data_IF_456414083205
#
_entry.id   IF_456414083205
#
_cell.length_a   1.000
_cell.length_b   1.000
_cell.length_c   1.000
_cell.angle_alpha   90.00
_cell.angle_beta   90.00
_cell.angle_gamma   90.00
#
_symmetry.space_group_name_H-M   'P 1'
#
loop_
_entity.id
_entity.type
_entity.pdbx_description
1 polymer ?
#
# COMPACT_ATOMS: atom_id res chain seq x y z
N UNK A 1 4.67 85.03 36.13
CA UNK A 1 4.36 84.92 35.14
C UNK A 1 4.57 83.55 34.97
N UNK A 2 3.47 82.63 35.32
CA UNK A 2 4.07 81.49 35.22
C UNK A 2 3.77 80.60 33.89
N UNK A 3 4.95 79.38 33.48
CA UNK A 3 4.91 78.77 32.19
C UNK A 3 3.99 77.36 31.92
N UNK A 4 3.22 77.10 31.21
CA UNK A 4 2.44 75.98 31.29
C UNK A 4 3.31 75.44 30.96
N UNK A 5 3.36 73.82 31.46
CA UNK A 5 3.37 72.84 31.66
C UNK A 5 2.80 71.97 30.46
N UNK A 6 3.46 71.50 29.28
CA UNK A 6 2.68 70.58 28.09
C UNK A 6 2.90 68.84 29.02
N UNK A 7 1.59 67.96 29.26
CA UNK A 7 2.04 66.97 28.85
C UNK A 7 1.52 66.25 27.58
N UNK A 8 3.00 65.53 27.49
CA UNK A 8 2.67 64.76 26.28
C UNK A 8 2.51 63.21 26.91
N UNK A 9 1.19 63.00 26.05
CA UNK A 9 0.31 61.97 26.14
C UNK A 9 0.97 60.32 25.03
N UNK A 10 1.55 59.65 25.65
CA UNK A 10 1.98 58.61 24.87
C UNK A 10 1.08 57.73 24.55
N UNK A 11 0.69 57.40 23.07
CA UNK A 11 -0.72 56.34 22.92
C UNK A 11 0.07 55.25 22.69
N UNK A 12 -0.43 54.57 23.68
CA UNK A 12 -0.16 52.84 23.61
C UNK A 12 -1.10 52.38 22.55
N UNK A 13 -0.33 52.07 21.06
CA UNK A 13 -1.40 50.91 20.10
C UNK A 13 -0.90 49.54 20.57
N UNK A 14 -2.20 48.76 20.85
CA UNK A 14 -1.93 47.58 21.31
C UNK A 14 -2.01 47.02 19.32
N UNK A 15 -1.04 46.28 19.24
CA UNK A 15 -1.29 45.25 18.00
C UNK A 15 -1.69 44.30 18.33
N UNK A 16 -2.78 43.75 18.29
CA UNK A 16 -3.19 42.36 18.22
C UNK A 16 -2.66 41.17 17.08
N UNK A 17 -1.84 40.66 17.44
CA UNK A 17 -1.47 39.44 16.84
C UNK A 17 -2.78 38.15 16.58
N UNK A 18 -3.24 38.22 15.38
CA UNK A 18 -4.24 37.83 15.10
C UNK A 18 -3.59 36.45 14.11
N UNK A 19 -3.11 35.31 15.42
CA UNK A 19 -2.49 33.97 14.73
C UNK A 19 -3.77 33.53 13.80
N UNK A 20 -3.71 33.36 12.23
CA UNK A 20 -4.30 32.32 11.58
C UNK A 20 -4.03 30.92 12.18
N UNK A 21 -5.22 30.14 12.19
CA UNK A 21 -4.80 28.90 12.29
C UNK A 21 -4.24 28.08 10.82
N UNK A 22 -3.38 27.95 10.80
CA UNK A 22 -2.79 27.18 9.95
C UNK A 22 -3.40 25.93 9.84
N UNK A 23 -4.09 25.88 8.44
CA UNK A 23 -5.35 24.79 7.98
C UNK A 23 -4.05 23.71 7.42
N UNK A 24 -3.71 22.60 8.12
CA UNK A 24 -3.49 21.69 7.54
C UNK A 24 -3.49 20.83 6.49
N UNK A 25 -3.04 21.51 5.06
CA UNK A 25 -2.91 20.82 4.00
C UNK A 25 -3.38 19.60 4.21
N UNK A 26 -4.52 19.08 3.66
CA UNK A 26 -5.01 17.74 3.89
C UNK A 26 -4.31 17.20 2.33
N UNK A 27 -3.64 16.11 2.94
CA UNK A 27 -2.66 15.32 1.60
C UNK A 27 -3.45 14.20 0.78
N UNK A 28 -4.37 15.45 0.03
CA UNK A 28 -5.20 14.40 -0.54
C UNK A 28 -4.30 13.34 -1.99
N UNK A 29 -4.58 11.50 -1.86
CA UNK A 29 -4.48 11.02 -1.94
C UNK A 29 -2.24 10.26 -1.57
N UNK A 30 -2.32 9.23 -2.62
CA UNK A 30 -0.96 8.76 -2.49
C UNK A 30 0.08 9.45 -3.73
N UNK A 31 0.33 10.38 -3.76
CA UNK A 31 0.61 11.05 -5.06
C UNK A 31 2.06 10.10 -5.30
N UNK A 32 2.22 9.78 -6.18
CA UNK A 32 2.98 9.22 -7.13
C UNK A 32 2.88 10.25 -7.97
N UNK A 33 4.41 10.92 -8.26
CA UNK A 33 4.99 12.16 -8.81
C UNK A 33 3.57 12.17 -10.08
N UNK A 34 3.05 13.22 -10.09
CA UNK A 34 2.10 14.05 -11.23
C UNK A 34 3.24 14.15 -12.26
N UNK A 35 3.48 12.92 -13.53
CA UNK A 35 4.41 14.08 -14.48
C UNK A 35 2.93 14.98 -15.20
N UNK A 36 3.41 16.18 -15.26
CA UNK A 36 2.74 17.19 -15.64
C UNK A 36 2.45 17.23 -16.85
N UNK A 37 1.13 16.62 -17.15
CA UNK A 37 0.64 16.41 -18.63
C UNK A 37 -0.08 17.19 -18.59
N UNK A 38 -1.12 17.78 -19.69
CA UNK A 38 -2.59 18.20 -19.84
C UNK A 38 -3.67 17.45 -19.34
N UNK A 39 -4.11 17.20 -18.79
CA UNK A 39 -5.51 16.14 -17.79
C UNK A 39 -6.00 16.06 -19.34
N UNK A 40 -6.28 15.42 -20.02
CA UNK A 40 -6.87 14.76 -21.19
C UNK A 40 -7.75 13.87 -19.94
N UNK A 41 -9.29 14.31 -19.57
CA UNK A 41 -10.23 13.56 -18.97
C UNK A 41 -10.50 13.02 -19.84
N UNK A 42 -10.61 11.51 -20.14
CA UNK A 42 -11.30 10.39 -20.62
C UNK A 42 -12.23 10.11 -20.14
N UNK A 43 -13.27 10.43 -20.12
CA UNK A 43 -14.68 10.45 -19.94
C UNK A 43 -14.38 8.76 -19.78
N UNK A 44 -14.53 7.74 -19.16
CA UNK A 44 -14.77 6.27 -19.26
C UNK A 44 -16.26 6.38 -19.61
N UNK A 45 -16.61 6.29 -20.35
CA UNK A 45 -18.17 5.66 -20.62
C UNK A 45 -18.08 4.52 -19.61
N UNK A 46 -19.23 4.49 -18.63
CA UNK A 46 -20.19 3.33 -18.11
C UNK A 46 -20.70 2.68 -18.75
N UNK A 47 -20.44 1.41 -19.72
CA UNK A 47 -20.99 0.33 -20.80
C UNK A 47 -22.16 -0.22 -18.94
N UNK A 48 -23.06 -0.10 -19.09
CA UNK A 48 -24.08 -1.03 -17.83
C UNK A 48 -24.20 -1.98 -18.50
N UNK A 49 -23.35 -3.53 -18.58
CA UNK A 49 -24.26 -4.64 -18.57
C UNK A 49 -25.17 -4.83 -17.11
N UNK A 50 -26.35 -4.93 -17.68
CA UNK A 50 -27.61 -5.49 -16.29
C UNK A 50 -27.11 -7.07 -16.15
N UNK A 51 -26.04 -6.95 -15.28
CA UNK A 51 -25.61 -8.54 -14.14
C UNK A 51 -26.76 -8.46 -13.22
N UNK A 52 -27.18 -10.37 -13.16
CA UNK A 52 -28.48 -9.89 -12.32
C UNK A 52 -28.05 -10.15 -10.98
N UNK A 53 -28.71 -9.10 -10.24
CA UNK A 53 -28.30 -8.62 -8.75
C UNK A 53 -27.85 -10.11 -7.93
N UNK A 54 -26.72 -10.15 -8.11
CA UNK A 54 -25.96 -11.33 -6.68
C UNK A 54 -26.03 -10.45 -5.64
N UNK A 55 -26.51 -11.15 -5.19
CA UNK A 55 -26.91 -10.95 -3.12
C UNK A 55 -25.45 -9.58 -2.52
N UNK A 56 -25.98 -8.64 -2.41
CA UNK A 56 -24.90 -8.15 -1.37
C UNK A 56 -25.46 -7.93 -0.27
N UNK A 57 -25.77 -9.22 0.13
CA UNK A 57 -25.77 -10.13 1.93
C UNK A 57 -24.36 -10.33 2.35
N UNK A 58 -24.96 -9.23 3.08
CA UNK A 58 -23.89 -9.04 4.69
C UNK A 58 -22.32 -8.45 4.35
N UNK A 59 -21.95 -7.99 3.85
CA UNK A 59 -20.49 -7.37 3.46
C UNK A 59 -20.95 -6.13 4.75
N UNK A 60 -20.40 -6.10 6.09
CA UNK A 60 -20.64 -5.17 7.20
C UNK A 60 -19.34 -4.19 6.92
N UNK A 61 -20.24 -2.93 6.49
CA UNK A 61 -19.39 -1.82 5.68
C UNK A 61 -18.55 -1.49 7.19
N UNK A 62 -17.16 -1.19 6.59
CA UNK A 62 -16.10 -0.52 7.81
C UNK A 62 -16.63 0.25 8.07
N UNK A 63 -16.14 1.33 9.40
CA UNK A 63 -16.36 2.44 9.55
C UNK A 63 -15.70 3.35 8.66
N UNK A 64 -16.13 4.40 8.24
CA UNK A 64 -15.79 5.49 7.12
C UNK A 64 -13.94 5.54 7.87
N UNK A 65 -13.12 5.67 7.24
CA UNK A 65 -11.64 6.05 7.32
C UNK A 65 -11.11 4.54 7.70
N UNK A 66 -11.51 3.31 8.03
CA UNK A 66 -11.13 2.12 8.43
C UNK A 66 -10.64 1.06 7.04
N UNK A 67 -9.78 0.61 7.43
CA UNK A 67 -9.67 -0.14 6.26
C UNK A 67 -9.31 -1.41 7.00
N UNK A 68 -9.82 -2.56 6.71
CA UNK A 68 -9.45 -4.08 6.90
C UNK A 68 -8.05 -4.87 6.24
N UNK A 69 -6.97 -5.38 7.24
CA UNK A 69 -5.82 -6.26 6.69
C UNK A 69 -6.36 -7.72 7.82
N UNK A 70 -5.63 -8.35 6.56
CA UNK A 70 -5.85 -9.90 6.93
C UNK A 70 -4.84 -10.54 6.39
N UNK A 71 -4.07 -11.00 7.22
CA UNK A 71 -3.43 -11.94 6.56
C UNK A 71 -3.61 -13.11 6.14
N UNK A 72 -3.57 -13.72 4.73
CA UNK A 72 -4.09 -15.43 4.73
C UNK A 72 -3.22 -15.84 4.52
N UNK A 73 -2.02 -15.89 4.27
CA UNK A 73 -0.83 -16.55 4.21
C UNK A 73 0.03 -16.55 2.87
N UNK A 74 1.16 -17.24 2.79
CA UNK A 74 2.38 -16.34 2.07
C UNK A 74 2.59 -15.38 1.63
N UNK A 75 2.20 -14.99 0.43
CA UNK A 75 1.88 -13.38 0.29
C UNK A 75 0.35 -13.27 -0.08
N UNK A 76 -0.40 -13.69 0.40
CA UNK A 76 -1.76 -13.47 0.06
C UNK A 76 -2.54 -12.66 1.27
N UNK A 77 -2.89 -11.45 1.17
CA UNK A 77 -3.65 -10.78 1.97
C UNK A 77 -4.95 -9.97 1.56
N UNK A 78 -5.78 -10.05 2.45
CA UNK A 78 -6.79 -9.67 2.36
C UNK A 78 -7.28 -7.98 2.86
N UNK A 79 -7.05 -7.37 1.69
CA UNK A 79 -7.56 -5.45 2.01
C UNK A 79 -8.95 -5.74 2.12
N UNK A 80 -10.09 -4.74 2.79
CA UNK A 80 -10.55 -4.95 2.87
C UNK A 80 -11.76 -2.98 3.13
N UNK A 81 -11.95 -2.41 2.33
CA UNK A 81 -12.20 -1.08 2.33
C UNK A 81 -13.17 -0.59 3.10
N UNK A 82 -13.25 0.38 3.57
CA UNK A 82 -15.01 1.19 3.88
C UNK A 82 -15.92 0.74 3.40
N UNK A 83 -15.90 1.02 2.03
CA UNK A 83 -17.56 0.00 1.15
C UNK A 83 -16.81 -1.19 1.11
N UNK A 84 -16.66 -1.81 1.85
CA UNK A 84 -16.44 -3.20 1.16
C UNK A 84 -15.86 -3.95 -0.03
N UNK A 85 -15.33 -3.53 -0.86
CA UNK A 85 -14.28 -3.70 -1.74
C UNK A 85 -13.34 -4.72 -1.19
N UNK A 86 -13.55 -5.55 -1.13
CA UNK A 86 -12.17 -7.23 -1.14
C UNK A 86 -11.48 -6.86 -2.52
N UNK A 87 -10.20 -6.96 -1.71
CA UNK A 87 -8.67 -6.94 -2.44
C UNK A 87 -8.05 -8.11 -2.16
N UNK A 88 -7.81 -9.15 -2.77
CA UNK A 88 -6.87 -10.45 -2.59
C UNK A 88 -5.33 -10.02 -2.87
N UNK A 89 -4.27 -10.13 -2.60
CA UNK A 89 -2.91 -9.69 -2.99
C UNK A 89 -2.77 -11.19 -3.54
N UNK A 90 -1.79 -11.16 -4.60
CA UNK A 90 -1.32 -12.73 -4.96
C UNK A 90 -2.03 -13.52 -5.08
N UNK A 91 -3.38 -13.55 -5.90
CA UNK A 91 -4.25 -14.47 -5.30
C UNK A 91 -3.94 -15.78 -6.60
N UNK A 92 -3.50 -16.92 -5.43
CA UNK A 92 -3.16 -18.33 -6.29
C UNK A 92 -4.42 -19.16 -6.07
N UNK A 93 -4.27 -20.57 -6.27
CA UNK A 93 -4.88 -21.76 -6.25
C UNK A 93 -4.86 -22.20 -4.86
N UNK A 94 -3.55 -22.17 -4.11
CA UNK A 94 -2.69 -22.51 -3.03
C UNK A 94 -3.31 -21.73 -1.66
N UNK A 95 -2.98 -20.28 -1.89
CA UNK A 95 -3.60 -19.01 -0.99
C UNK A 95 -4.67 -18.43 -1.50
N UNK A 96 -5.67 -17.91 -0.55
CA UNK A 96 -6.59 -17.61 -1.00
C UNK A 96 -7.72 -17.41 -0.05
N UNK A 97 -8.37 -16.04 -0.28
CA UNK A 97 -9.56 -16.20 1.01
C UNK A 97 -10.58 -17.14 0.57
N UNK A 98 -11.73 -17.19 1.78
CA UNK A 98 -12.36 -18.76 1.89
C UNK A 98 -13.38 -17.69 0.73
N UNK A 99 -13.95 -16.41 0.87
CA UNK A 99 -14.80 -16.15 -0.62
C UNK A 99 -14.25 -15.14 -1.33
N UNK A 100 -14.76 -15.36 -2.47
CA UNK A 100 -14.06 -14.78 -4.10
C UNK A 100 -13.93 -12.91 -3.47
N UNK A 101 -12.90 -12.37 -3.77
CA UNK A 101 -12.87 -10.67 -3.50
C UNK A 101 -13.30 -10.12 -4.86
N UNK A 102 -13.41 -8.87 -5.00
CA UNK A 102 -13.81 -8.05 -6.16
C UNK A 102 -12.30 -8.04 -6.87
N UNK A 103 -11.34 -7.76 -6.06
CA UNK A 103 -9.87 -7.24 -7.11
C UNK A 103 -9.38 -8.40 -6.30
N UNK A 104 -8.56 -9.47 -7.82
CA UNK A 104 -7.63 -9.85 -7.16
C UNK A 104 -6.10 -9.91 -8.02
N UNK A 105 -4.98 -9.54 -7.14
CA UNK A 105 -3.77 -9.21 -7.76
C UNK A 105 -2.78 -10.49 -8.10
N UNK A 106 -2.16 -10.49 -9.14
CA UNK A 106 -1.16 -12.05 -9.41
C UNK A 106 0.22 -11.06 -9.65
N UNK A 107 1.21 -11.77 -9.07
CA UNK A 107 2.72 -11.73 -9.78
C UNK A 107 3.10 -12.95 -10.55
N UNK A 108 4.12 -12.73 -11.31
CA UNK A 108 4.50 -13.87 -12.27
C UNK A 108 5.56 -15.44 -11.58
N UNK A 109 6.17 -14.58 -10.48
CA UNK A 109 7.35 -15.38 -10.20
C UNK A 109 7.59 -17.33 -10.01
N UNK A 110 6.62 -16.98 -9.61
CA UNK A 110 5.64 -18.94 -9.37
C UNK A 110 4.20 -18.71 -8.86
N UNK A 111 3.63 -20.27 -9.10
CA UNK A 111 2.78 -20.37 -8.91
C UNK A 111 1.60 -19.82 -7.80
N UNK A 112 2.65 -19.98 -6.62
CA UNK A 112 1.71 -19.43 -4.87
C UNK A 112 1.54 -17.91 -5.11
N UNK A 113 2.02 -17.04 -6.36
CA UNK A 113 1.42 -15.86 -6.53
C UNK A 113 0.58 -15.86 -8.02
N UNK A 114 0.15 -16.57 -8.21
CA UNK A 114 -0.95 -16.37 -8.92
C UNK A 114 -1.63 -17.42 -9.21
N UNK A 115 -2.84 -17.69 -10.32
CA UNK A 115 -3.66 -18.04 -10.23
C UNK A 115 -3.99 -18.94 -11.96
N UNK A 116 -3.87 -19.76 -12.52
CA UNK A 116 -3.96 -19.83 -14.35
C UNK A 116 -5.77 -19.86 -14.52
N UNK A 117 -6.73 -19.98 -12.98
CA UNK A 117 -7.53 -20.35 -13.40
C UNK A 117 -8.16 -19.45 -11.93
N UNK A 118 -8.61 -18.47 -11.52
CA UNK A 118 -9.16 -17.89 -11.07
C UNK A 118 -10.60 -18.00 -10.86
N UNK A 119 -11.17 -17.42 -9.71
CA UNK A 119 -12.59 -17.72 -9.20
C UNK A 119 -13.29 -16.78 -10.36
N UNK A 120 -14.34 -17.19 -11.87
CA UNK A 120 -14.77 -16.57 -12.19
C UNK A 120 -15.88 -15.35 -11.39
N UNK A 121 -16.22 -15.53 -10.25
CA UNK A 121 -16.85 -14.31 -9.66
C UNK A 121 -15.82 -13.30 -9.43
N UNK A 122 -14.47 -13.41 -9.35
CA UNK A 122 -13.94 -12.01 -9.35
C UNK A 122 -13.58 -10.94 -10.40
N UNK A 123 -14.51 -9.85 -10.04
CA UNK A 123 -14.52 -8.95 -11.16
C UNK A 123 -13.39 -8.74 -12.18
N UNK A 124 -12.64 -8.27 -10.67
CA UNK A 124 -10.90 -7.65 -11.86
C UNK A 124 -9.56 -8.64 -11.30
N UNK A 125 -8.89 -9.22 -11.89
CA UNK A 125 -8.30 -9.61 -12.02
C UNK A 125 -6.49 -8.99 -12.40
N UNK A 126 -5.78 -8.34 -11.31
CA UNK A 126 -4.79 -7.67 -11.83
C UNK A 126 -3.00 -8.29 -12.08
N UNK A 127 -3.11 -8.66 -13.21
CA UNK A 127 -1.78 -9.41 -13.63
C UNK A 127 -0.53 -8.06 -13.40
N UNK A 128 0.47 -8.30 -12.25
CA UNK A 128 1.62 -7.47 -12.38
C UNK A 128 2.73 -7.74 -13.35
N UNK A 129 2.55 -8.94 -14.19
CA UNK A 129 2.85 -8.64 -15.85
C UNK A 129 2.41 -8.14 -16.85
N UNK A 130 2.64 -8.54 -17.97
CA UNK A 130 2.08 -7.79 -19.59
C UNK A 130 2.56 -8.87 -20.42
N UNK A 131 1.58 -10.25 -20.40
CA UNK A 131 1.53 -11.40 -21.55
C UNK A 131 2.23 -10.95 -23.00
N UNK A 132 2.07 -9.77 -23.33
CA UNK A 132 2.48 -9.35 -24.35
C UNK A 132 3.63 -8.58 -24.74
N UNK A 133 4.67 -8.15 -23.27
CA UNK A 133 6.21 -7.63 -23.18
C UNK A 133 5.66 -6.52 -22.45
N UNK A 134 6.79 -6.26 -21.94
CA UNK A 134 6.83 -4.99 -21.42
C UNK A 134 6.39 -4.37 -20.13
N UNK A 135 6.44 -3.51 -19.54
CA UNK A 135 5.23 -3.54 -18.20
C UNK A 135 4.12 -3.41 -18.08
N UNK A 136 3.66 -4.17 -17.14
CA UNK A 136 2.07 -4.29 -16.79
C UNK A 136 1.49 -2.50 -16.47
N UNK A 137 0.42 -1.93 -16.36
CA UNK A 137 0.06 -0.37 -16.91
C UNK A 137 -1.58 -0.69 -15.76
N UNK A 138 -1.77 -0.08 -14.69
CA UNK A 138 -3.13 -0.65 -14.10
C UNK A 138 -3.35 1.10 -12.73
N UNK A 139 -4.27 1.38 -13.34
CA UNK A 139 -5.07 2.79 -13.28
C UNK A 139 -6.48 2.80 -12.69
N UNK A 140 -6.83 1.62 -11.93
CA UNK A 140 -8.21 1.22 -11.83
C UNK A 140 -8.88 1.94 -10.29
N UNK A 141 -9.89 2.26 -10.71
CA UNK A 141 -10.80 2.85 -9.67
C UNK A 141 -11.83 1.58 -9.62
N UNK A 142 -12.23 1.32 -8.22
CA UNK A 142 -13.65 0.56 -7.50
C UNK A 142 -13.28 0.85 -6.67
N UNK A 143 -14.94 1.05 -6.78
CA UNK A 143 -15.64 2.00 -5.86
C UNK A 143 -15.14 3.22 -4.83
N UNK A 144 -14.43 2.76 -3.19
CA UNK A 144 -13.71 4.00 -2.62
C UNK A 144 -12.22 3.57 -2.98
N UNK A 145 -11.68 2.33 -3.69
CA UNK A 145 -10.22 2.39 -3.75
C UNK A 145 -9.79 2.36 -4.99
N UNK A 146 -8.68 3.02 -5.17
CA UNK A 146 -7.65 3.42 -6.58
C UNK A 146 -6.96 2.47 -6.37
N UNK A 147 -6.18 1.68 -7.66
CA UNK A 147 -5.64 0.72 -7.89
C UNK A 147 -4.65 0.71 -8.20
N UNK A 148 -3.56 1.15 -8.15
CA UNK A 148 -2.20 1.22 -9.15
C UNK A 148 -1.09 0.08 -9.18
N UNK A 149 -0.29 0.24 -9.72
CA UNK A 149 1.05 -0.34 -9.90
C UNK A 149 2.20 0.27 -10.43
N UNK A 150 3.44 -0.08 -9.83
CA UNK A 150 5.25 0.21 -10.48
C UNK A 150 5.52 -1.43 -10.61
N UNK A 151 5.66 -1.62 -11.74
CA UNK A 151 6.58 -2.39 -12.87
C UNK A 151 8.06 -2.85 -11.95
N UNK A 152 8.43 -4.00 -11.72
CA UNK A 152 9.94 -4.47 -11.24
C UNK A 152 10.29 -5.34 -11.71
N UNK A 153 11.10 -5.95 -11.88
CA UNK A 153 12.20 -7.02 -12.51
C UNK A 153 12.10 -8.19 -11.58
N UNK A 154 11.93 -9.27 -11.97
CA UNK A 154 12.67 -10.68 -11.44
C UNK A 154 13.81 -11.56 -12.04
N UNK A 155 14.06 -11.95 -11.09
CA UNK A 155 14.98 -12.85 -11.39
C UNK A 155 14.52 -14.52 -12.51
N UNK A 156 15.13 -14.45 -13.57
CA UNK A 156 14.33 -15.83 -14.19
C UNK A 156 14.96 -17.46 -14.06
N UNK A 157 14.59 -18.46 -14.14
CA UNK A 157 15.15 -19.65 -13.80
C UNK A 157 16.57 -19.95 -13.97
N UNK A 158 17.54 -19.25 -15.27
CA UNK A 158 18.38 -19.30 -15.76
C UNK A 158 19.36 -18.35 -15.10
N UNK A 159 19.29 -17.76 -13.95
CA UNK A 159 20.12 -16.29 -13.18
C UNK A 159 19.93 -15.25 -14.08
N UNK A 160 19.44 -15.09 -14.82
CA UNK A 160 19.43 -13.37 -15.63
C UNK A 160 18.13 -12.81 -14.91
N UNK A 161 17.73 -11.81 -15.72
CA UNK A 161 16.99 -10.76 -14.91
C UNK A 161 15.53 -11.04 -16.29
N UNK A 162 14.10 -11.28 -15.88
CA UNK A 162 13.02 -11.02 -16.57
C UNK A 162 12.56 -9.77 -15.88
N UNK A 163 12.71 -9.06 -17.18
CA UNK A 163 12.12 -7.59 -17.17
C UNK A 163 11.02 -7.02 -16.59
N UNK A 164 9.94 -6.31 -15.90
CA UNK A 164 8.45 -6.22 -15.90
C UNK A 164 7.99 -7.83 -15.30
N UNK A 165 8.28 -8.23 -14.61
CA UNK A 165 7.87 -9.38 -14.42
C UNK A 165 7.49 -9.44 -13.15
N UNK A 166 7.49 -8.51 -11.84
CA UNK A 166 6.77 -7.89 -10.96
C UNK A 166 5.84 -6.81 -11.17
N UNK A 167 5.05 -6.60 -10.06
CA UNK A 167 4.39 -5.40 -10.33
C UNK A 167 4.41 -5.06 -7.96
N UNK A 168 4.39 -3.99 -7.96
CA UNK A 168 4.34 -3.53 -6.59
C UNK A 168 2.83 -3.20 -7.17
N UNK A 169 1.60 -3.67 -5.81
CA UNK A 169 0.73 -3.14 -5.96
C UNK A 169 0.42 -1.83 -5.39
N UNK A 170 0.00 -0.84 -5.29
CA UNK A 170 -0.78 0.17 -4.58
C UNK A 170 -1.68 0.27 -4.31
N UNK A 171 -2.77 -0.08 -3.07
CA UNK A 171 -4.33 0.28 -2.74
C UNK A 171 -4.64 1.27 -1.99
N UNK A 172 -5.13 2.45 -2.35
CA UNK A 172 -5.04 3.87 -1.88
C UNK A 172 -6.79 4.27 -1.78
N UNK A 173 -6.92 3.60 -0.52
CA UNK A 173 -8.62 4.11 0.19
C UNK A 173 -7.91 4.64 1.48
N UNK A 174 -9.20 5.12 2.49
CA UNK A 174 -9.48 5.46 3.67
C UNK A 174 -8.30 6.50 3.90
N UNK A 175 -7.43 7.35 2.67
CA UNK A 175 -6.63 8.32 3.04
C UNK A 175 -4.98 7.00 3.32
N UNK A 176 -5.02 6.35 3.24
CA UNK A 176 -4.11 5.49 3.70
C UNK A 176 -3.29 4.78 1.70
N UNK A 177 -2.28 4.95 1.74
CA UNK A 177 -1.46 3.91 0.78
C UNK A 177 -0.88 2.78 1.30
N UNK A 178 -1.19 1.64 0.57
CA UNK A 178 -0.80 0.51 0.95
C UNK A 178 -0.18 -0.11 -0.36
N UNK A 179 0.98 -0.57 0.20
CA UNK A 179 2.00 -1.09 -0.95
C UNK A 179 1.92 -2.45 -0.83
N UNK A 180 1.91 -3.64 -1.70
CA UNK A 180 2.62 -4.53 -1.70
C UNK A 180 3.53 -5.09 -2.87
N UNK A 181 4.88 -5.56 -2.23
CA UNK A 181 5.88 -5.37 -3.01
C UNK A 181 6.56 -6.91 -3.90
N UNK A 182 4.99 -6.97 -4.01
CA UNK A 182 5.17 -8.18 -4.91
C UNK A 182 5.97 -9.35 -4.23
N UNK A 183 6.62 -10.08 -5.45
CA UNK A 183 7.52 -11.06 -5.11
C UNK A 183 9.30 -10.43 -5.62
N UNK A 184 9.33 -9.09 -5.01
CA UNK A 184 10.58 -8.31 -5.58
C UNK A 184 11.91 -9.05 -5.55
N UNK A 185 13.30 -8.84 -6.08
CA UNK A 185 14.04 -9.13 -6.63
C UNK A 185 15.41 -8.25 -6.51
N UNK A 186 14.89 -7.17 -6.78
CA UNK A 186 15.88 -5.84 -5.94
C UNK A 186 15.79 -4.56 -5.62
N UNK A 187 16.86 -4.19 -5.41
CA UNK A 187 16.32 -2.58 -5.09
C UNK A 187 15.70 -1.68 -5.17
N UNK A 188 15.18 -0.95 -5.18
CA UNK A 188 14.48 -0.03 -5.41
C UNK A 188 15.45 1.93 -5.92
N UNK A 189 15.39 2.26 -7.22
CA UNK A 189 16.57 3.14 -7.36
C UNK A 189 15.05 4.18 -7.83
N UNK A 190 15.47 5.56 -8.07
CA UNK A 190 14.64 6.60 -7.54
C UNK A 190 13.72 6.86 -8.43
N UNK A 191 13.76 6.28 -9.39
CA UNK A 191 12.59 5.78 -10.57
C UNK A 191 11.26 5.16 -9.77
N UNK A 192 11.67 4.37 -9.43
CA UNK A 192 10.78 3.37 -8.50
C UNK A 192 9.76 4.18 -7.30
N UNK A 193 10.93 4.41 -6.17
CA UNK A 193 10.81 5.28 -5.10
C UNK A 193 9.54 6.27 -5.55
N UNK A 194 9.75 7.06 -6.65
CA UNK A 194 8.80 8.16 -6.71
C UNK A 194 7.78 8.09 -7.63
N UNK A 195 8.01 6.82 -8.53
CA UNK A 195 6.34 6.54 -9.01
C UNK A 195 5.41 5.70 -7.66
N UNK A 196 6.10 5.27 -6.74
CA UNK A 196 5.62 4.66 -5.20
C UNK A 196 4.51 5.91 -4.93
N UNK A 197 5.90 6.95 -4.46
CA UNK A 197 5.36 7.96 -3.85
C UNK A 197 5.43 7.54 -1.90
N UNK A 198 4.14 8.21 -1.46
CA UNK A 198 4.05 8.07 0.00
C UNK A 198 3.44 6.39 -0.14
N UNK A 199 3.66 5.99 1.09
CA UNK A 199 3.66 4.76 1.95
C UNK A 199 3.22 4.60 3.09
N UNK A 200 1.93 4.04 3.47
CA UNK A 200 1.67 3.92 4.96
C UNK A 200 1.92 2.98 5.38
N UNK A 201 1.68 1.77 4.63
CA UNK A 201 1.67 0.39 5.16
C UNK A 201 2.48 -0.52 4.02
N UNK A 202 3.31 -1.12 4.56
CA UNK A 202 4.19 -1.96 3.39
C UNK A 202 3.89 -3.32 3.32
N UNK A 203 4.01 -4.03 2.59
CA UNK A 203 3.82 -5.73 2.60
C UNK A 203 4.66 -6.44 2.15
N UNK A 204 5.86 -6.71 2.81
CA UNK A 204 7.63 -7.30 2.51
C UNK A 204 7.27 -8.35 2.91
N UNK A 205 8.25 -9.07 1.19
CA UNK A 205 8.70 -9.99 1.47
C UNK A 205 9.94 -10.65 1.95
N UNK A 206 10.03 -11.68 3.53
CA UNK A 206 11.10 -11.77 3.68
C UNK A 206 12.30 -12.98 3.95
N UNK A 207 11.47 -13.69 2.73
CA UNK A 207 12.12 -15.07 2.71
C UNK A 207 14.13 -15.31 2.71
N UNK A 208 14.61 -14.08 1.95
CA UNK A 208 15.69 -13.49 1.80
C UNK A 208 16.75 -14.54 0.97
N UNK A 209 15.96 -15.09 -0.07
CA UNK A 209 16.50 -16.54 -0.72
C UNK A 209 15.54 -16.42 -2.54
N UNK A 210 14.45 -16.43 -2.00
CA UNK A 210 13.33 -16.61 -3.55
C UNK A 210 13.19 -14.91 -3.80
N UNK A 211 13.27 -14.32 -2.60
CA UNK A 211 12.95 -12.50 -3.05
C UNK A 211 14.17 -12.15 -3.23
N UNK A 212 14.17 -10.73 -2.68
CA UNK A 212 15.30 -10.01 -2.21
C UNK A 212 16.21 -10.22 -1.29
N UNK A 213 17.26 -10.84 -0.68
CA UNK A 213 18.33 -11.22 -0.12
C UNK A 213 17.67 -9.89 1.29
N UNK A 214 18.08 -10.42 2.86
CA UNK A 214 17.45 -9.53 3.76
C UNK A 214 18.48 -8.41 3.83
N UNK A 215 19.73 -8.13 3.20
CA UNK A 215 20.05 -6.69 3.19
C UNK A 215 20.01 -5.95 2.40
N UNK A 216 19.58 -5.88 1.50
CA UNK A 216 19.27 -5.54 0.05
C UNK A 216 17.40 -5.10 0.71
N UNK A 217 16.73 -5.94 1.39
CA UNK A 217 15.52 -5.31 1.96
C UNK A 217 15.02 -4.62 3.15
N UNK A 218 16.53 -4.43 3.52
CA UNK A 218 16.71 -2.89 4.46
C UNK A 218 16.98 -2.09 4.26
N UNK A 219 17.90 -2.17 2.82
CA UNK A 219 17.71 -0.79 2.37
C UNK A 219 16.49 -0.27 1.29
N UNK A 220 15.73 -1.33 1.01
CA UNK A 220 14.30 -0.89 0.65
C UNK A 220 13.55 -0.66 1.63
N UNK A 221 13.58 -1.41 2.86
CA UNK A 221 12.57 -1.02 3.49
C UNK A 221 13.02 0.47 4.55
N UNK A 222 14.32 1.15 4.21
CA UNK A 222 14.58 2.42 4.78
C UNK A 222 14.25 3.48 4.09
N UNK A 223 14.79 3.30 2.53
CA UNK A 223 14.33 4.30 1.73
C UNK A 223 12.83 4.48 1.43
N UNK A 224 11.96 3.44 1.75
CA UNK A 224 10.44 3.68 1.63
C UNK A 224 10.02 4.37 2.94
N UNK A 225 10.61 3.92 4.00
CA UNK A 225 10.61 4.68 5.29
C UNK A 225 8.96 4.40 5.91
N UNK A 226 8.08 3.50 5.53
CA UNK A 226 6.50 3.29 5.55
C UNK A 226 6.16 3.16 6.85
N UNK A 227 5.52 3.76 7.79
CA UNK A 227 5.22 3.86 9.24
C UNK A 227 4.80 2.84 9.77
N UNK A 228 3.95 1.56 9.02
CA UNK A 228 3.98 0.34 9.45
C UNK A 228 4.35 -0.65 8.34
N UNK A 229 4.95 -2.15 8.47
CA UNK A 229 5.66 -2.98 7.97
C UNK A 229 5.24 -4.13 8.22
N UNK A 230 4.79 -5.01 7.45
CA UNK A 230 4.05 -5.96 7.49
C UNK A 230 4.56 -7.46 6.31
N UNK A 231 5.53 -8.27 7.40
CA UNK A 231 6.53 -9.03 6.76
C UNK A 231 5.31 -10.36 6.07
N UNK A 232 6.13 -11.22 5.67
CA UNK A 232 5.00 -11.86 4.23
C UNK A 232 6.08 -12.93 4.01
N UNK A 233 5.62 -14.11 2.81
CA UNK A 233 6.61 -15.00 2.13
C UNK A 233 7.53 -15.77 2.96
N UNK A 234 7.27 -15.91 4.05
CA UNK A 234 8.20 -16.95 4.88
C UNK A 234 7.47 -18.13 5.23
N UNK A 235 8.64 -19.11 4.69
CA UNK A 235 8.19 -20.40 5.07
C UNK A 235 8.08 -21.22 6.22
N UNK A 236 8.36 -20.35 7.58
CA UNK A 236 8.20 -20.78 8.66
C UNK A 236 8.88 -19.91 9.74
N UNK A 237 9.62 -20.42 10.94
CA UNK A 237 9.82 -19.83 12.02
C UNK A 237 11.53 -19.40 11.48
N UNK A 238 12.11 -20.41 11.16
CA UNK A 238 13.44 -20.24 10.91
C UNK A 238 13.74 -19.11 10.15
N UNK A 239 13.20 -18.87 8.61
CA UNK A 239 12.85 -17.66 7.86
C UNK A 239 12.63 -16.13 8.04
N UNK A 240 11.52 -16.44 9.26
CA UNK A 240 10.80 -14.94 9.76
C UNK A 240 12.01 -14.64 10.93
N UNK A 241 12.97 -15.20 12.32
CA UNK A 241 13.58 -15.10 12.73
C UNK A 241 14.84 -14.84 12.12
N UNK A 242 15.44 -14.57 10.80
CA UNK A 242 16.67 -14.47 10.31
C UNK A 242 16.17 -12.85 9.75
N UNK A 243 15.34 -12.56 9.04
CA UNK A 243 15.02 -11.47 8.58
C UNK A 243 14.54 -10.05 10.12
N UNK A 244 13.91 -10.76 10.80
CA UNK A 244 13.69 -10.22 12.20
C UNK A 244 14.88 -9.92 13.27
N UNK A 245 16.06 -10.59 13.13
CA UNK A 245 17.29 -10.20 13.83
C UNK A 245 17.85 -9.11 12.71
N UNK A 246 18.02 -9.09 11.89
CA UNK A 246 18.47 -7.72 10.92
C UNK A 246 17.42 -6.41 11.28
N UNK A 247 16.48 -6.54 11.01
CA UNK A 247 15.57 -5.77 10.94
C UNK A 247 15.36 -4.84 12.29
N UNK A 248 15.22 -5.76 13.43
CA UNK A 248 15.77 -5.32 15.17
C UNK A 248 16.64 -4.15 15.27
N UNK A 249 17.74 -4.29 14.24
CA UNK A 249 18.90 -3.15 14.23
C UNK A 249 18.54 -1.96 13.74
N UNK A 250 17.18 -2.10 13.50
CA UNK A 250 16.48 -1.04 12.74
C UNK A 250 15.12 0.04 13.25
N UNK A 251 14.59 -1.05 13.59
CA UNK A 251 12.81 -0.85 13.76
C UNK A 251 12.44 -1.81 14.53
N UNK A 252 11.79 -0.93 15.66
CA UNK A 252 10.69 -1.99 16.36
C UNK A 252 9.76 -2.86 15.60
N UNK A 253 9.92 -4.29 16.43
CA UNK A 253 9.11 -5.38 15.90
C UNK A 253 8.03 -5.55 17.34
N UNK A 254 6.54 -5.97 16.56
CA UNK A 254 5.84 -6.06 17.28
C UNK A 254 5.00 -7.46 16.83
N UNK A 255 4.54 -8.26 17.64
CA UNK A 255 3.44 -9.23 17.12
C UNK A 255 2.27 -9.09 17.42
N UNK A 256 1.04 -9.30 16.83
CA UNK A 256 0.17 -9.17 16.52
C UNK A 256 -0.36 -11.04 16.93
N UNK A 257 -1.60 -10.66 18.12
CA UNK A 257 -2.13 -11.72 18.23
C UNK A 257 -3.17 -12.40 17.06
N UNK A 258 -3.44 -12.01 16.13
CA UNK A 258 -4.66 -12.20 15.39
C UNK A 258 -3.67 -11.66 14.01
N UNK A 259 -4.39 -12.57 13.50
CA UNK A 259 -4.07 -12.28 11.59
C UNK A 259 -4.59 -11.02 10.93
N UNK A 260 -5.42 -10.65 11.44
CA UNK A 260 -6.41 -9.31 11.10
C UNK A 260 -6.39 -8.03 11.95
N UNK A 261 -5.99 -6.63 11.16
CA UNK A 261 -6.04 -5.90 11.77
C UNK A 261 -6.92 -5.01 11.30
N UNK A 262 -7.46 -3.65 12.31
CA UNK A 262 -7.82 -2.72 11.72
C UNK A 262 -6.59 -1.26 11.15
N UNK A 263 -6.94 -0.92 10.30
CA UNK A 263 -6.19 0.23 9.78
C UNK A 263 -6.78 1.64 9.92
N UNK A 264 -6.50 2.97 10.18
CA UNK A 264 -6.83 4.07 9.96
C UNK A 264 -5.41 5.43 9.96
N UNK A 265 -5.74 6.17 9.31
CA UNK A 265 -4.74 7.44 9.63
C UNK A 265 -4.13 7.33 11.31
N UNK A 266 -5.16 7.56 12.45
CA UNK A 266 -4.88 7.33 13.25
C UNK A 266 -4.08 6.50 14.47
N UNK A 267 -4.63 5.68 13.86
CA UNK A 267 -3.95 4.40 13.76
C UNK A 267 -2.03 3.98 13.47
N UNK A 268 -2.07 4.88 12.75
CA UNK A 268 -0.55 4.30 12.47
C UNK A 268 0.04 4.73 12.80
N UNK A 269 1.75 3.86 13.11
CA UNK A 269 2.25 4.40 14.18
C UNK A 269 3.19 5.51 13.87
N UNK A 270 3.79 6.61 14.82
CA UNK A 270 4.34 7.89 14.53
C UNK A 270 5.73 7.88 14.25
N UNK A 271 6.47 6.34 14.43
CA UNK A 271 7.62 6.23 13.62
C UNK A 271 7.68 4.75 13.03
N UNK A 272 8.18 4.45 11.87
CA UNK A 272 8.40 2.82 11.33
C UNK A 272 8.32 1.61 11.90
N UNK A 273 7.98 0.76 11.81
CA UNK A 273 7.57 -0.67 13.08
C UNK A 273 7.18 -1.50 12.21
N UNK A 274 7.86 -2.80 12.55
CA UNK A 274 7.68 -4.13 12.02
C UNK A 274 6.24 -4.64 12.87
N UNK A 275 5.11 -5.15 12.01
CA UNK A 275 4.21 -6.00 12.75
C UNK A 275 4.07 -7.01 12.01
N UNK A 276 4.19 -8.52 12.88
CA UNK A 276 4.28 -9.48 12.22
C UNK A 276 2.46 -10.13 12.80
N UNK A 277 1.88 -10.38 11.87
CA UNK A 277 1.08 -11.07 11.73
C UNK A 277 1.17 -12.85 11.57
N UNK A 278 0.19 -13.39 12.50
CA UNK A 278 0.21 -14.49 12.62
C UNK A 278 -0.27 -14.72 11.11
N UNK A 279 0.59 -15.82 10.15
CA UNK A 279 -0.03 -16.47 9.16
C UNK A 279 0.03 -18.34 8.98
N UNK A 280 -0.42 -18.87 8.25
CA UNK A 280 -1.22 -20.38 8.68
C UNK A 280 -0.35 -20.61 7.04
#
# INVERSE_FOLDING_TARGET
MPVPRRVLGLSLALLSLVASPAVAAEREGCPGLVASGPAYLKQATLVERPGTAGSFLDRAARPEGQVGLTFVGHATFLVESPKGVRIATDYSESTRPAAPPDVATMNKAHGTHYSLRPDPRIKHVLRGWNPAGGPAHHDLQVEDVHIRNVSTNIRDWGGGTEYDGNSIFVFETAQLCIAHLGHLHHTLGPYHLRKLGRVDVLLVPVDGGYTLETFDMMEVLKAINAPLMVPMHFFGPSTLQRFLAAAREHFPVEFSPQASITLSRETLPQSPKILVLPGH
#
